data_IF_449495736621
#
_entry.id   IF_449495736621
#
_cell.length_a   1.000
_cell.length_b   1.000
_cell.length_c   1.000
_cell.angle_alpha   90.00
_cell.angle_beta   90.00
_cell.angle_gamma   90.00
#
_symmetry.space_group_name_H-M   'P 1'
#
loop_
_entity.id
_entity.type
_entity.pdbx_description
1 polymer ?
#
# COMPACT_ATOMS: atom_id res chain seq x y z
N UNK A 1 46.77 35.19 -5.34
CA UNK A 1 45.35 34.71 -4.40
C UNK A 1 44.90 33.52 -4.37
N UNK A 2 44.75 32.98 -3.36
CA UNK A 2 44.30 31.25 -3.36
C UNK A 2 43.73 30.87 -3.90
N UNK A 3 43.47 29.20 -4.26
CA UNK A 3 42.87 28.34 -4.68
C UNK A 3 41.30 28.59 -3.64
N UNK A 4 40.07 28.30 -4.11
CA UNK A 4 39.30 27.27 -3.38
C UNK A 4 38.10 26.63 -4.44
N UNK A 5 38.76 25.44 -4.31
CA UNK A 5 37.85 24.47 -5.31
C UNK A 5 36.97 23.62 -4.46
N UNK A 6 35.58 23.84 -3.95
CA UNK A 6 34.79 22.82 -2.77
C UNK A 6 34.51 21.81 -3.43
N UNK A 7 35.30 20.78 -2.62
CA UNK A 7 35.51 19.25 -2.92
C UNK A 7 33.96 18.93 -2.66
N UNK A 8 32.99 19.03 -3.69
CA UNK A 8 32.09 17.64 -3.62
C UNK A 8 31.84 16.09 -3.32
N UNK A 9 31.82 15.93 -2.08
CA UNK A 9 31.95 14.99 -1.81
C UNK A 9 31.53 13.58 -2.70
N UNK A 10 31.91 12.33 -3.24
CA UNK A 10 31.85 11.75 -4.06
C UNK A 10 31.96 10.32 -3.06
N UNK A 11 30.11 10.18 -2.82
CA UNK A 11 29.68 9.63 -2.13
C UNK A 11 29.77 8.46 -3.14
N UNK A 12 30.42 7.11 -2.75
CA UNK A 12 30.50 5.80 -3.98
C UNK A 12 29.09 5.70 -4.71
N UNK A 13 29.24 5.34 -6.10
CA UNK A 13 27.90 4.52 -6.57
C UNK A 13 27.51 3.63 -6.04
N UNK A 14 28.54 2.88 -5.43
CA UNK A 14 28.25 1.22 -4.38
C UNK A 14 27.17 2.48 -3.37
N UNK A 15 27.13 3.53 -2.66
CA UNK A 15 26.86 3.97 -1.95
C UNK A 15 24.89 4.07 -1.98
N UNK A 16 25.09 4.90 -3.52
CA UNK A 16 23.88 4.74 -3.33
C UNK A 16 22.93 3.80 -4.35
N UNK A 17 23.55 2.87 -4.69
CA UNK A 17 23.24 1.48 -5.07
C UNK A 17 22.60 0.88 -4.00
N UNK A 18 23.33 0.42 -3.18
CA UNK A 18 23.12 0.40 -1.57
C UNK A 18 22.05 0.89 -0.57
N UNK A 19 21.69 2.52 -1.04
CA UNK A 19 20.59 3.16 -0.53
C UNK A 19 19.46 2.83 -1.12
N UNK A 20 19.46 2.82 -2.52
CA UNK A 20 18.14 2.31 -3.71
C UNK A 20 18.20 0.65 -3.11
N UNK A 21 18.74 -0.26 -3.33
CA UNK A 21 18.63 -1.41 -2.73
C UNK A 21 17.76 -1.25 -1.56
N UNK A 22 18.60 -0.76 -0.33
CA UNK A 22 18.25 -0.74 0.90
C UNK A 22 17.07 -0.04 1.06
N UNK A 23 16.04 1.00 0.28
CA UNK A 23 14.98 1.32 -0.01
C UNK A 23 13.92 0.09 -0.22
N UNK A 24 13.92 -0.15 -1.59
CA UNK A 24 13.76 -1.52 -1.97
C UNK A 24 13.56 -2.73 -0.57
N UNK A 25 14.58 -3.13 0.11
CA UNK A 25 13.95 -3.99 0.88
C UNK A 25 13.65 -3.80 2.18
N UNK A 26 14.00 -2.41 2.57
CA UNK A 26 13.09 -1.55 4.02
C UNK A 26 11.56 -2.37 3.85
N UNK A 27 10.62 -1.67 2.82
CA UNK A 27 9.31 -2.13 2.30
C UNK A 27 8.65 -3.10 1.99
N UNK A 28 9.93 -4.07 2.02
CA UNK A 28 9.00 -5.77 2.03
C UNK A 28 8.94 -6.32 3.49
N UNK A 29 9.02 -5.37 4.32
CA UNK A 29 9.07 -5.75 6.01
C UNK A 29 7.62 -5.32 6.45
N UNK A 30 7.08 -4.38 5.66
CA UNK A 30 6.07 -3.60 6.21
C UNK A 30 4.10 -4.48 6.11
N UNK A 31 4.27 -5.58 5.34
CA UNK A 31 3.30 -5.93 4.78
C UNK A 31 2.84 -7.50 5.70
N UNK A 32 3.38 -7.45 6.94
CA UNK A 32 2.60 -7.89 7.89
C UNK A 32 2.54 -7.61 9.38
N UNK A 33 1.50 -6.44 9.45
CA UNK A 33 0.92 -6.12 10.51
C UNK A 33 -0.46 -5.53 10.50
N UNK A 34 -1.34 -6.44 10.47
CA UNK A 34 -2.71 -5.77 10.89
C UNK A 34 -3.78 -7.27 11.40
N UNK A 35 -3.57 -7.10 12.86
CA UNK A 35 -4.18 -7.83 13.72
C UNK A 35 -3.57 -7.40 15.15
N UNK A 36 -4.58 -6.86 16.13
CA UNK A 36 -4.48 -6.30 17.52
C UNK A 36 -4.25 -4.66 17.92
N UNK A 37 -5.40 -4.18 17.94
CA UNK A 37 -4.63 -3.26 18.95
C UNK A 37 -4.42 -3.75 20.38
N UNK A 38 -3.97 -2.67 21.39
CA UNK A 38 -4.24 -2.70 22.67
C UNK A 38 -3.51 -0.89 22.90
N UNK A 39 -3.69 -0.83 24.14
CA UNK A 39 -3.24 0.66 25.01
C UNK A 39 -2.63 0.48 25.74
N UNK A 40 -1.49 1.45 25.53
CA UNK A 40 -0.56 2.21 27.15
C UNK A 40 -0.11 3.23 26.18
N UNK A 41 0.02 4.65 27.12
CA UNK A 41 1.11 5.47 26.55
C UNK A 41 1.89 5.58 27.27
N UNK A 42 3.05 6.35 26.86
CA UNK A 42 3.68 7.23 27.62
C UNK A 42 4.42 8.19 26.55
N UNK A 43 5.04 9.47 27.08
CA UNK A 43 5.51 10.67 26.43
C UNK A 43 6.99 10.72 26.00
N UNK A 44 7.72 11.31 25.41
CA UNK A 44 8.48 11.67 23.88
C UNK A 44 9.79 11.14 25.07
N UNK A 45 10.55 10.60 24.09
CA UNK A 45 12.23 10.47 24.27
C UNK A 45 12.49 10.91 23.11
N UNK A 46 13.97 11.62 23.17
CA UNK A 46 14.95 12.71 21.94
C UNK A 46 15.68 11.90 21.58
N UNK A 47 16.10 12.34 20.48
CA UNK A 47 16.59 12.32 19.14
C UNK A 47 18.26 11.26 19.56
N UNK A 48 17.88 10.05 19.13
CA UNK A 48 19.47 8.98 18.86
C UNK A 48 19.28 8.85 17.49
N UNK A 49 20.68 8.83 17.33
CA UNK A 49 21.37 8.63 15.65
C UNK A 49 20.83 6.96 15.80
N UNK A 50 20.27 6.37 14.84
CA UNK A 50 20.20 4.77 14.59
C UNK A 50 21.38 4.84 13.42
N UNK A 51 21.93 4.27 13.57
CA UNK A 51 23.54 3.60 12.88
C UNK A 51 22.28 2.94 11.87
N UNK A 52 22.53 3.17 10.37
CA UNK A 52 21.78 2.31 9.23
C UNK A 52 22.72 0.81 9.09
N UNK A 53 22.11 -0.32 9.62
CA UNK A 53 22.53 -1.57 9.07
C UNK A 53 22.19 -1.83 7.64
N UNK A 54 23.70 -2.28 7.38
CA UNK A 54 23.43 -2.16 5.45
C UNK A 54 22.00 -3.57 5.53
N UNK A 55 21.13 -3.75 4.24
CA UNK A 55 20.36 -4.50 4.23
C UNK A 55 20.46 -5.60 3.32
N UNK A 56 19.88 -6.64 3.30
CA UNK A 56 20.17 -7.68 2.60
C UNK A 56 19.61 -7.43 1.07
N UNK A 57 20.27 -8.02 0.32
CA UNK A 57 20.37 -8.24 -1.13
C UNK A 57 18.70 -8.25 -1.63
N UNK A 58 18.29 -8.06 -2.70
CA UNK A 58 17.14 -8.62 -3.46
C UNK A 58 17.37 -10.63 -3.28
N UNK A 59 16.24 -11.20 -3.24
CA UNK A 59 15.67 -12.17 -2.80
C UNK A 59 16.14 -13.22 -4.09
N UNK A 60 16.44 -13.90 -4.81
CA UNK A 60 16.87 -14.68 -6.23
C UNK A 60 16.07 -15.69 -6.24
N UNK A 61 15.19 -16.19 -6.99
CA UNK A 61 14.54 -17.91 -7.04
C UNK A 61 15.75 -18.73 -7.82
N UNK A 62 15.82 -19.44 -6.94
CA UNK A 62 16.61 -20.72 -6.96
C UNK A 62 15.81 -21.97 -7.41
N UNK A 63 16.22 -21.96 -8.95
CA UNK A 63 15.04 -23.35 -9.02
C UNK A 63 15.68 -24.80 -8.10
N UNK A 64 14.62 -25.72 -7.44
CA UNK A 64 15.01 -26.50 -6.35
C UNK A 64 15.77 -27.63 -7.75
N UNK A 65 16.89 -27.61 -7.88
CA UNK A 65 17.73 -29.05 -8.54
C UNK A 65 18.17 -30.10 -8.02
N UNK A 66 17.36 -31.05 -7.63
CA UNK A 66 17.89 -32.24 -6.66
C UNK A 66 16.19 -32.86 -6.07
N UNK A 67 15.78 -33.73 -5.53
CA UNK A 67 14.93 -34.24 -4.99
C UNK A 67 15.03 -33.61 -3.35
N UNK A 68 15.05 -32.69 -3.27
CA UNK A 68 14.93 -31.61 -1.96
C UNK A 68 13.41 -32.08 -1.94
N UNK A 69 12.49 -33.10 -1.26
CA UNK A 69 10.93 -32.75 -0.79
C UNK A 69 10.55 -31.80 -0.94
N UNK A 70 9.27 -31.61 -1.28
CA UNK A 70 7.94 -30.83 -1.76
C UNK A 70 8.00 -30.43 -0.22
N UNK A 71 8.03 -29.28 -0.13
CA UNK A 71 7.90 -28.25 1.09
C UNK A 71 6.27 -28.36 1.46
N UNK A 72 6.31 -28.96 2.61
CA UNK A 72 5.05 -28.85 3.85
C UNK A 72 4.66 -27.28 3.98
N UNK A 73 3.77 -26.74 3.46
CA UNK A 73 2.85 -25.74 4.79
C UNK A 73 1.60 -26.42 5.51
N UNK A 74 2.10 -26.15 6.51
CA UNK A 74 1.42 -26.10 7.47
C UNK A 74 0.16 -25.22 7.47
N UNK A 75 -0.75 -25.16 7.55
CA UNK A 75 -2.41 -24.47 7.35
C UNK A 75 -3.24 -24.30 9.03
N UNK A 76 -4.07 -23.33 9.10
CA UNK A 76 -4.86 -22.65 9.85
C UNK A 76 -6.30 -23.41 9.50
N UNK A 77 -6.98 -23.48 10.28
CA UNK A 77 -8.49 -23.44 9.56
C UNK A 77 -8.94 -22.91 8.71
N UNK A 78 -8.57 -21.54 8.46
CA UNK A 78 -9.06 -21.18 7.28
C UNK A 78 -7.77 -21.19 6.32
N UNK A 79 -6.93 -22.50 5.76
CA UNK A 79 -6.64 -22.66 4.97
C UNK A 79 -5.25 -21.63 4.53
N UNK A 80 -5.04 -20.66 5.74
CA UNK A 80 -3.54 -20.05 5.65
C UNK A 80 -2.62 -21.08 6.00
N UNK A 81 -1.27 -20.04 5.12
CA UNK A 81 -0.34 -21.03 5.24
C UNK A 81 0.46 -20.38 6.95
N UNK A 82 0.97 -21.62 7.33
CA UNK A 82 1.36 -20.64 8.90
C UNK A 82 2.59 -21.95 8.94
N UNK A 83 4.00 -21.17 9.97
CA UNK A 83 4.24 -21.95 10.09
C UNK A 83 6.01 -21.56 9.59
N UNK A 84 7.42 -22.13 9.46
CA UNK A 84 8.99 -21.48 9.58
C UNK A 84 8.63 -21.59 7.98
N UNK A 85 8.15 -22.22 7.08
CA UNK A 85 8.35 -21.53 5.49
C UNK A 85 7.28 -20.78 4.87
N UNK A 86 6.59 -20.50 6.06
CA UNK A 86 5.74 -19.08 5.36
C UNK A 86 6.90 -18.15 4.89
N UNK A 87 7.42 -17.78 5.03
CA UNK A 87 8.07 -16.91 4.85
C UNK A 87 9.30 -17.06 3.67
N UNK A 88 9.59 -18.34 3.50
CA UNK A 88 9.70 -18.75 2.12
C UNK A 88 8.91 -19.17 1.11
N UNK A 89 7.51 -19.49 1.28
CA UNK A 89 7.03 -19.65 0.30
C UNK A 89 6.39 -17.57 -0.05
N UNK A 90 6.00 -16.51 0.94
CA UNK A 90 6.30 -15.75 0.29
C UNK A 90 7.22 -14.67 -0.42
N UNK A 91 8.40 -15.01 -0.35
CA UNK A 91 9.68 -15.09 -0.93
C UNK A 91 9.42 -15.29 -2.49
N UNK A 92 8.94 -16.54 -2.12
CA UNK A 92 8.84 -17.47 -3.85
C UNK A 92 7.59 -17.07 -4.35
N UNK A 93 7.18 -16.91 -3.94
CA UNK A 93 5.65 -16.02 -4.91
C UNK A 93 5.99 -14.61 -5.36
N UNK A 94 6.89 -13.99 -4.31
CA UNK A 94 7.41 -13.10 -5.09
C UNK A 94 8.57 -13.20 -5.86
N UNK A 95 9.36 -14.26 -5.64
CA UNK A 95 10.53 -14.45 -7.02
C UNK A 95 9.47 -14.47 -8.57
N UNK A 96 8.44 -15.89 -8.17
CA UNK A 96 7.91 -16.27 -9.05
C UNK A 96 7.38 -15.13 -9.81
N UNK A 97 6.48 -13.95 -9.58
CA UNK A 97 5.80 -12.93 -10.17
C UNK A 97 6.88 -12.34 -11.37
N UNK A 98 7.77 -12.12 -10.91
CA UNK A 98 9.14 -11.50 -11.55
C UNK A 98 9.69 -12.16 -11.98
N UNK A 99 9.34 -12.84 -12.64
CA UNK A 99 10.11 -14.24 -13.47
C UNK A 99 9.06 -14.02 -14.70
N UNK A 100 7.73 -14.42 -14.62
CA UNK A 100 6.51 -14.62 -15.19
C UNK A 100 6.03 -13.60 -15.81
N UNK A 101 5.61 -12.49 -15.25
CA UNK A 101 4.40 -11.62 -15.46
C UNK A 101 5.33 -10.29 -16.05
N UNK A 102 5.18 -9.51 -16.96
CA UNK A 102 5.91 -8.40 -17.82
C UNK A 102 4.71 -7.55 -16.61
N UNK A 103 5.81 -6.14 -16.82
CA UNK A 103 4.89 -4.81 -15.96
C UNK A 103 4.27 -4.11 -16.99
N UNK A 104 4.42 -4.81 -18.39
CA UNK A 104 3.68 -3.72 -20.00
C UNK A 104 2.15 -4.45 -19.71
N UNK A 105 2.10 -5.21 -19.58
CA UNK A 105 0.68 -6.08 -19.37
C UNK A 105 -0.45 -5.17 -18.27
N UNK A 106 -1.70 -4.66 -19.56
CA UNK A 106 -2.26 -3.60 -18.69
C UNK A 106 -3.53 -4.01 -17.40
N UNK A 107 -3.91 -5.48 -17.29
CA UNK A 107 -4.35 -6.19 -16.01
C UNK A 107 -3.63 -7.69 -15.94
N UNK A 108 -4.20 -8.20 -14.61
CA UNK A 108 -4.14 -9.56 -14.21
C UNK A 108 -4.55 -10.79 -15.37
N UNK A 109 -5.68 -10.23 -15.86
CA UNK A 109 -6.34 -10.81 -17.18
C UNK A 109 -5.83 -11.22 -18.17
N UNK A 110 -4.87 -10.63 -18.47
CA UNK A 110 -4.47 -10.05 -20.08
C UNK A 110 -3.01 -11.11 -19.89
N UNK A 111 -3.10 -11.91 -18.89
CA UNK A 111 -2.03 -12.72 -18.99
C UNK A 111 -2.39 -14.47 -18.90
N UNK A 112 -1.52 -14.62 -20.07
CA UNK A 112 -1.76 -16.50 -21.13
C UNK A 112 -2.00 -17.03 -19.72
N UNK A 113 -2.85 -17.68 -20.48
CA UNK A 113 -3.35 -19.11 -19.72
C UNK A 113 -2.00 -20.24 -19.82
N UNK A 114 -1.38 -20.24 -20.61
CA UNK A 114 -0.10 -21.40 -20.51
C UNK A 114 0.71 -20.55 -19.53
N UNK A 115 1.07 -19.28 -18.97
CA UNK A 115 1.82 -18.36 -18.33
C UNK A 115 1.40 -18.81 -16.94
N UNK A 116 -0.04 -18.84 -16.77
CA UNK A 116 -0.32 -18.95 -15.59
C UNK A 116 -0.49 -20.80 -15.06
N UNK A 117 -0.47 -21.35 -16.39
CA UNK A 117 -0.33 -22.97 -15.37
C UNK A 117 1.15 -22.95 -15.56
N UNK A 118 2.33 -22.88 -16.20
CA UNK A 118 3.80 -23.00 -15.59
C UNK A 118 3.99 -22.05 -14.29
N UNK A 119 3.33 -21.36 -13.68
CA UNK A 119 3.44 -20.41 -12.38
C UNK A 119 2.86 -21.65 -11.93
N UNK A 120 1.86 -22.47 -12.08
CA UNK A 120 1.39 -23.61 -11.15
C UNK A 120 2.02 -24.57 -10.78
N UNK A 121 2.38 -24.85 -12.46
CA UNK A 121 3.24 -26.26 -12.03
C UNK A 121 4.78 -25.97 -11.29
N UNK A 122 5.42 -24.70 -11.68
CA UNK A 122 6.27 -24.30 -10.27
C UNK A 122 5.89 -24.57 -9.40
N UNK A 123 4.97 -23.92 -8.86
CA UNK A 123 4.21 -23.98 -7.92
C UNK A 123 4.12 -24.90 -6.70
N UNK A 124 3.72 -26.24 -7.66
CA UNK A 124 3.24 -27.72 -7.29
C UNK A 124 4.50 -28.08 -7.05
N UNK A 125 5.55 -27.89 -8.05
CA UNK A 125 6.86 -28.74 -7.64
C UNK A 125 7.61 -28.11 -6.51
N UNK A 126 7.24 -26.92 -5.81
CA UNK A 126 8.16 -26.55 -4.77
C UNK A 126 7.72 -26.63 -3.50
N UNK A 127 6.19 -26.73 -3.46
CA UNK A 127 5.40 -26.54 -2.35
C UNK A 127 4.10 -27.65 -2.34
N UNK A 128 3.86 -28.01 -1.45
CA UNK A 128 2.76 -29.03 -1.26
C UNK A 128 1.37 -28.17 -1.45
N UNK A 129 0.56 -28.54 -2.34
CA UNK A 129 -0.36 -27.19 -3.01
C UNK A 129 -1.61 -27.92 -3.56
N UNK A 130 -2.79 -27.86 -3.27
CA UNK A 130 -3.93 -28.25 -3.72
C UNK A 130 -4.58 -27.41 -4.63
N UNK A 131 -5.34 -27.86 -5.85
CA UNK A 131 -6.36 -27.13 -6.70
C UNK A 131 -7.34 -26.46 -6.56
N UNK A 132 -7.64 -26.74 -5.18
CA UNK A 132 -8.89 -25.92 -4.55
C UNK A 132 -7.80 -24.82 -4.03
N UNK A 133 -6.73 -24.31 -3.73
CA UNK A 133 -6.19 -23.26 -3.17
C UNK A 133 -5.56 -22.49 -4.17
N UNK A 134 -5.81 -22.89 -5.92
CA UNK A 134 -5.45 -22.36 -7.03
C UNK A 134 -5.69 -21.08 -7.01
N UNK A 135 -6.92 -20.64 -6.64
CA UNK A 135 -7.76 -19.37 -6.92
C UNK A 135 -7.37 -18.73 -5.87
N UNK A 136 -7.48 -19.00 -4.71
CA UNK A 136 -6.50 -18.14 -3.53
C UNK A 136 -5.33 -17.30 -3.81
N UNK A 137 -4.35 -18.59 -4.36
CA UNK A 137 -2.93 -18.28 -4.58
C UNK A 137 -2.52 -17.60 -6.03
N UNK A 138 -3.44 -17.38 -6.16
CA UNK A 138 -3.38 -16.79 -8.18
C UNK A 138 -4.27 -15.18 -7.64
N UNK A 139 -4.97 -15.05 -6.81
CA UNK A 139 -5.32 -13.64 -5.92
C UNK A 139 -4.49 -12.93 -4.95
N UNK A 140 -3.75 -14.09 -4.29
CA UNK A 140 -1.95 -13.17 -3.98
C UNK A 140 -1.28 -12.90 -4.69
N UNK A 141 -0.80 -13.70 -5.45
CA UNK A 141 -0.20 -13.18 -7.00
C UNK A 141 -0.32 -12.12 -7.58
N UNK A 142 -1.92 -11.74 -7.68
CA UNK A 142 -2.72 -10.82 -8.45
C UNK A 142 -2.23 -9.60 -8.24
N UNK A 143 -2.41 -9.57 -6.62
CA UNK A 143 -2.44 -8.74 -5.72
C UNK A 143 -0.65 -8.26 -5.97
N UNK A 144 0.51 -9.17 -5.36
CA UNK A 144 1.56 -9.01 -5.24
C UNK A 144 2.05 -8.42 -6.87
N UNK A 145 1.97 -8.43 -7.98
CA UNK A 145 1.88 -8.35 -9.53
C UNK A 145 1.27 -6.39 -9.01
N UNK A 146 0.42 -6.34 -8.98
CA UNK A 146 -0.37 -5.03 -9.02
C UNK A 146 0.19 -4.08 -7.96
N UNK A 147 0.70 -4.20 -6.69
CA UNK A 147 1.67 -3.72 -5.50
C UNK A 147 2.84 -3.60 -6.62
N UNK A 148 3.83 -4.54 -6.95
CA UNK A 148 4.58 -4.19 -7.79
C UNK A 148 4.91 -3.25 -8.67
N UNK A 149 3.82 -3.77 -10.28
CA UNK A 149 3.70 -2.56 -11.01
C UNK A 149 3.38 -1.29 -10.42
N UNK A 150 2.92 -0.59 -9.95
CA UNK A 150 1.93 0.11 -8.82
C UNK A 150 3.44 1.24 -8.18
N UNK A 151 4.19 0.40 -7.63
CA UNK A 151 5.61 1.24 -6.95
C UNK A 151 6.61 1.38 -7.86
N UNK A 152 6.66 0.75 -8.89
CA UNK A 152 7.36 0.68 -9.86
C UNK A 152 6.84 2.11 -10.81
N UNK A 153 5.57 2.11 -11.36
CA UNK A 153 5.06 3.25 -11.85
C UNK A 153 5.40 4.83 -11.02
N UNK A 154 5.53 4.76 -9.35
CA UNK A 154 5.69 5.86 -8.81
C UNK A 154 7.04 6.00 -8.93
N UNK A 155 8.08 4.81 -9.01
CA UNK A 155 9.50 5.58 -8.76
C UNK A 155 9.97 6.11 -10.21
N UNK A 156 9.29 5.36 -11.19
CA UNK A 156 9.35 5.63 -12.29
C UNK A 156 9.08 7.52 -12.71
N UNK A 157 8.09 7.65 -12.19
CA UNK A 157 7.56 9.24 -12.23
C UNK A 157 8.17 10.01 -11.48
N UNK A 158 8.82 9.58 -10.32
CA UNK A 158 9.81 10.13 -9.19
C UNK A 158 10.67 10.98 -9.92
N UNK A 159 11.65 9.69 -10.70
CA UNK A 159 12.89 9.82 -11.35
C UNK A 159 12.53 10.36 -12.98
N UNK A 160 11.60 10.80 -13.16
CA UNK A 160 11.24 11.37 -14.46
C UNK A 160 11.12 12.95 -14.25
N UNK A 161 10.88 13.20 -13.17
CA UNK A 161 10.58 14.94 -12.40
C UNK A 161 12.35 15.31 -12.06
N UNK A 162 13.39 14.28 -11.92
CA UNK A 162 14.50 14.68 -11.74
C UNK A 162 15.02 15.56 -12.21
N UNK A 163 16.13 16.01 -11.94
CA UNK A 163 17.11 17.23 -12.72
C UNK A 163 17.48 16.18 -13.40
N UNK A 164 17.87 14.93 -13.25
CA UNK A 164 18.93 13.93 -13.63
C UNK A 164 17.99 12.36 -13.99
N UNK A 165 17.04 12.48 -14.74
CA UNK A 165 16.09 11.22 -15.21
C UNK A 165 16.72 10.30 -15.89
N UNK A 166 17.43 10.43 -16.58
CA UNK A 166 18.04 9.55 -17.45
C UNK A 166 18.81 8.75 -16.45
N UNK A 167 19.26 9.10 -15.94
CA UNK A 167 20.44 8.65 -14.84
C UNK A 167 19.31 7.79 -13.63
N UNK A 168 18.58 8.34 -13.23
CA UNK A 168 17.56 8.10 -12.23
C UNK A 168 16.89 6.55 -12.83
N UNK A 169 16.62 6.84 -14.23
CA UNK A 169 15.27 5.69 -14.55
C UNK A 169 16.34 4.50 -15.12
N UNK A 170 17.81 4.40 -15.30
CA UNK A 170 18.24 3.71 -16.06
C UNK A 170 18.95 2.56 -14.31
N UNK A 171 18.85 3.49 -13.33
CA UNK A 171 18.93 2.79 -11.59
C UNK A 171 17.76 2.03 -11.47
N UNK A 172 16.85 2.19 -12.22
CA UNK A 172 15.47 1.82 -11.53
C UNK A 172 14.96 0.54 -12.58
N UNK A 173 15.65 0.26 -13.41
CA UNK A 173 15.66 -1.08 -14.19
C UNK A 173 16.13 -2.68 -13.19
N UNK A 174 14.54 -3.11 -13.24
CA UNK A 174 14.57 -4.54 -12.39
C UNK A 174 15.98 -5.22 -13.33
N UNK A 175 16.70 -5.98 -12.85
CA UNK A 175 17.33 -6.96 -13.08
C UNK A 175 16.70 -8.34 -14.23
N UNK A 176 15.93 -8.69 -13.85
CA UNK A 176 14.91 -9.76 -14.82
C UNK A 176 14.42 -9.25 -16.34
N UNK A 177 14.44 -7.91 -15.99
CA UNK A 177 13.59 -6.91 -17.46
C UNK A 177 14.74 -6.39 -18.43
N UNK A 178 14.15 -6.61 -19.95
CA UNK A 178 15.11 -6.52 -20.77
C UNK A 178 15.07 -5.01 -21.09
N UNK A 179 16.50 -4.85 -21.88
CA UNK A 179 16.00 -2.76 -22.22
C UNK A 179 14.67 -2.48 -22.69
N UNK A 180 14.17 -3.45 -23.83
CA UNK A 180 13.05 -2.97 -24.94
C UNK A 180 11.28 -2.96 -23.96
N UNK A 181 11.71 -4.26 -23.07
CA UNK A 181 10.46 -3.86 -21.84
C UNK A 181 10.82 -3.08 -20.76
N UNK A 182 11.86 -2.47 -21.10
CA UNK A 182 12.23 -1.17 -19.55
C UNK A 182 11.53 0.32 -20.64
N UNK A 183 11.98 0.06 -21.72
CA UNK A 183 12.21 1.21 -22.33
C UNK A 183 10.68 1.26 -22.74
N UNK A 184 9.74 0.64 -23.21
CA UNK A 184 8.21 0.72 -23.51
C UNK A 184 7.62 1.32 -21.91
N UNK A 185 7.62 0.23 -20.75
CA UNK A 185 7.10 0.36 -19.58
C UNK A 185 7.20 1.62 -19.42
N UNK A 186 8.38 2.12 -19.46
CA UNK A 186 8.94 3.80 -19.31
C UNK A 186 7.61 4.77 -20.03
N UNK A 187 7.81 4.65 -21.28
CA UNK A 187 7.00 5.03 -22.33
C UNK A 187 5.40 5.03 -21.79
N UNK A 188 5.08 3.90 -21.49
CA UNK A 188 3.50 3.61 -21.32
C UNK A 188 3.51 4.24 -20.14
N UNK A 189 4.12 4.24 -18.97
CA UNK A 189 3.89 4.97 -17.38
C UNK A 189 4.39 6.62 -17.77
N UNK A 190 5.08 6.62 -18.44
CA UNK A 190 4.91 8.22 -18.91
C UNK A 190 3.96 8.90 -19.77
N UNK A 191 3.27 8.76 -20.70
CA UNK A 191 2.17 8.73 -21.46
C UNK A 191 1.57 9.72 -21.42
N UNK A 192 1.47 10.63 -21.97
CA UNK A 192 0.04 11.24 -22.01
C UNK A 192 -1.53 10.81 -21.14
N UNK A 193 -1.77 9.76 -21.67
CA UNK A 193 -3.28 8.89 -22.18
C UNK A 193 -2.96 8.40 -20.34
N UNK A 194 -2.19 7.77 -20.27
CA UNK A 194 -2.04 7.60 -18.68
C UNK A 194 -2.37 9.04 -17.70
N UNK A 195 -1.29 9.67 -17.83
CA UNK A 195 -1.39 10.81 -16.87
C UNK A 195 -2.85 11.41 -17.13
N UNK A 196 -3.56 11.43 -17.71
CA UNK A 196 -4.90 12.15 -18.22
C UNK A 196 -6.13 11.16 -17.18
N UNK A 197 -6.00 9.82 -17.24
CA UNK A 197 -6.33 9.28 -16.56
C UNK A 197 -6.44 9.05 -14.80
N UNK A 198 -5.29 9.51 -14.82
CA UNK A 198 -4.89 10.17 -13.31
C UNK A 198 -5.20 12.06 -12.60
N UNK A 199 -4.92 12.57 -13.57
CA UNK A 199 -5.17 13.85 -13.74
C UNK A 199 -7.14 13.90 -13.85
N UNK A 200 -8.22 13.34 -14.52
CA UNK A 200 -9.06 12.86 -14.22
C UNK A 200 -9.64 12.59 -13.10
N UNK A 201 -9.05 11.94 -12.20
CA UNK A 201 -9.38 12.29 -10.90
C UNK A 201 -9.27 13.70 -10.31
N UNK A 202 -10.62 13.93 -10.04
CA UNK A 202 -11.64 15.11 -9.33
C UNK A 202 -10.03 15.79 -8.09
N UNK A 203 -9.68 17.67 -8.56
CA UNK A 203 -9.14 17.92 -7.31
C UNK A 203 -10.04 18.01 -6.38
N UNK A 204 -9.50 17.00 -5.15
CA UNK A 204 -9.85 17.58 -3.54
C UNK A 204 -11.57 17.13 -3.61
N UNK A 205 -12.05 16.01 -3.13
CA UNK A 205 -13.01 15.40 -1.92
C UNK A 205 -13.34 16.13 -0.94
N UNK A 206 -13.29 17.76 -0.66
CA UNK A 206 -14.06 17.94 0.54
C UNK A 206 -14.95 16.41 1.40
N UNK A 207 -14.46 16.58 2.55
CA UNK A 207 -14.74 15.43 3.45
C UNK A 207 -16.86 15.23 3.24
N UNK A 208 -16.95 14.43 2.03
CA UNK A 208 -18.43 14.11 2.09
C UNK A 208 -18.84 12.83 2.82
N UNK A 209 -19.36 12.99 4.14
CA UNK A 209 -19.97 11.99 4.81
C UNK A 209 -20.75 11.32 4.45
N UNK A 210 -20.85 11.61 3.13
CA UNK A 210 -21.50 10.61 2.17
C UNK A 210 -21.09 9.74 1.22
N UNK A 211 -21.04 8.40 1.15
CA UNK A 211 -20.16 7.47 0.68
C UNK A 211 -20.43 7.49 -1.06
N UNK A 212 -21.66 8.12 -1.51
CA UNK A 212 -22.04 7.88 -2.81
C UNK A 212 -21.24 9.09 -4.03
N UNK A 213 -20.50 10.07 -2.84
CA UNK A 213 -20.04 11.17 -3.52
C UNK A 213 -18.66 11.66 -2.86
N UNK A 214 -17.70 10.10 -2.18
CA UNK A 214 -16.52 10.25 -2.16
C UNK A 214 -15.82 10.06 -3.24
N UNK A 215 -14.33 10.40 -2.83
CA UNK A 215 -13.34 10.31 -3.86
C UNK A 215 -13.22 8.40 -4.39
N UNK A 216 -13.65 7.72 -4.08
CA UNK A 216 -13.74 6.24 -4.27
C UNK A 216 -14.31 6.22 -5.16
N UNK A 217 -15.78 6.83 -5.03
CA UNK A 217 -17.36 6.70 -6.10
C UNK A 217 -16.90 7.49 -7.19
N UNK A 218 -16.27 8.89 -7.17
CA UNK A 218 -16.37 9.64 -8.45
C UNK A 218 -15.33 8.73 -9.50
N UNK A 219 -14.10 8.00 -8.88
CA UNK A 219 -13.22 7.43 -9.84
C UNK A 219 -13.87 6.19 -10.33
N UNK A 220 -14.19 5.07 -9.23
CA UNK A 220 -14.71 3.88 -9.61
C UNK A 220 -16.68 3.51 -10.06
N UNK A 221 -17.18 4.66 -9.93
CA UNK A 221 -18.54 4.85 -9.72
C UNK A 221 -18.92 4.28 -8.22
N UNK A 222 -20.42 4.13 -8.38
CA UNK A 222 -21.28 4.28 -6.99
C UNK A 222 -21.11 2.83 -6.38
N UNK A 223 -21.09 2.70 -5.07
CA UNK A 223 -20.58 1.42 -4.81
C UNK A 223 -21.99 0.36 -5.12
N UNK A 224 -21.15 -1.00 -5.72
CA UNK A 224 -21.87 -2.00 -5.26
C UNK A 224 -22.76 -2.54 -4.33
N UNK A 225 -23.93 -3.16 -4.17
CA UNK A 225 -24.75 -4.14 -3.82
C UNK A 225 -24.08 -4.88 -2.29
N UNK A 226 -23.55 -5.14 -1.11
CA UNK A 226 -23.33 -6.14 -0.29
C UNK A 226 -21.23 -5.71 0.33
N UNK A 227 -20.78 -5.08 -0.37
CA UNK A 227 -19.59 -4.42 -0.05
C UNK A 227 -18.83 -2.94 -0.26
N UNK A 228 -18.54 -2.29 0.92
CA UNK A 228 -17.47 -1.07 0.20
C UNK A 228 -16.47 -1.11 0.40
N UNK A 229 -15.78 -0.51 -1.17
CA UNK A 229 -14.46 -0.68 -1.41
C UNK A 229 -13.64 0.23 -0.55
N UNK A 230 -12.53 -0.32 -0.29
CA UNK A 230 -11.83 0.10 0.73
C UNK A 230 -11.77 0.53 2.46
N UNK A 231 -12.77 -0.08 2.67
CA UNK A 231 -13.35 -0.81 4.00
C UNK A 231 -12.99 -1.72 4.61
N UNK A 232 -12.36 -2.49 4.16
CA UNK A 232 -12.08 -4.06 4.19
C UNK A 232 -12.93 -4.80 3.91
N UNK A 233 -12.92 -6.34 5.10
CA UNK A 233 -14.06 -6.63 4.41
C UNK A 233 -15.34 -7.22 5.15
N UNK A 234 -16.48 -6.89 4.33
CA UNK A 234 -17.76 -7.23 5.68
C UNK A 234 -18.31 -5.91 5.95
N UNK A 235 -17.94 -5.17 5.39
CA UNK A 235 -18.47 -3.40 5.85
C UNK A 235 -19.78 -3.94 4.09
N UNK A 236 -20.80 -3.29 4.92
CA UNK A 236 -21.51 -2.56 3.78
C UNK A 236 -22.19 -1.58 3.51
N UNK A 237 -22.48 -0.91 2.41
CA UNK A 237 -22.76 0.56 2.05
C UNK A 237 -24.03 0.85 3.34
N UNK A 238 -24.67 -0.07 3.73
CA UNK A 238 -26.17 0.08 4.63
C UNK A 238 -25.60 0.36 5.59
N UNK A 239 -24.79 -0.45 6.30
CA UNK A 239 -23.78 -0.09 8.04
C UNK A 239 -23.43 1.14 7.53
N UNK A 240 -22.70 1.51 6.88
CA UNK A 240 -22.08 3.12 6.90
C UNK A 240 -22.70 3.92 6.94
N UNK A 241 -24.32 3.77 5.91
CA UNK A 241 -25.16 4.95 6.17
C UNK A 241 -25.98 4.82 7.31
N UNK A 242 -26.31 3.96 8.36
CA UNK A 242 -26.58 3.70 9.56
C UNK A 242 -26.09 4.28 10.53
N UNK A 243 -24.14 4.13 10.32
CA UNK A 243 -23.52 4.75 11.40
C UNK A 243 -23.37 6.47 10.82
N UNK A 244 -23.52 6.93 9.51
CA UNK A 244 -23.81 8.50 9.53
C UNK A 244 -25.11 9.10 10.19
N UNK A 245 -25.82 8.07 9.78
CA UNK A 245 -26.88 8.69 10.26
C UNK A 245 -27.01 9.21 12.06
N UNK A 246 -26.59 7.57 12.78
CA UNK A 246 -26.28 7.54 14.21
C UNK A 246 -25.30 9.12 14.22
N UNK A 247 -24.31 9.27 13.91
CA UNK A 247 -23.39 10.18 14.30
C UNK A 247 -24.17 11.34 13.94
N UNK A 248 -24.97 12.08 13.17
CA UNK A 248 -25.79 13.08 12.43
C UNK A 248 -26.81 13.57 13.48
N UNK A 249 -27.49 11.92 14.23
CA UNK A 249 -28.36 12.30 15.28
C UNK A 249 -27.41 12.58 16.99
N UNK A 250 -26.37 12.41 17.12
CA UNK A 250 -25.55 12.22 18.01
C UNK A 250 -24.92 13.80 18.64
N UNK A 251 -24.39 14.30 16.96
CA UNK A 251 -24.07 15.48 16.77
C UNK A 251 -24.97 16.45 17.38
N UNK A 252 -26.79 16.46 16.74
CA UNK A 252 -27.51 17.34 16.68
C UNK A 252 -28.39 17.30 18.35
N UNK A 253 -27.90 16.01 19.10
CA UNK A 253 -28.31 15.84 20.03
C UNK A 253 -26.96 16.83 21.19
N UNK A 254 -25.49 16.72 20.95
CA UNK A 254 -24.86 17.59 21.31
C UNK A 254 -24.73 19.13 21.52
N UNK A 255 -25.04 19.63 20.50
CA UNK A 255 -25.62 20.78 19.78
C UNK A 255 -27.38 21.19 20.92
N UNK A 256 -27.95 20.46 21.19
CA UNK A 256 -29.03 20.76 21.87
C UNK A 256 -28.48 20.69 23.75
N UNK A 257 -27.77 20.03 23.84
CA UNK A 257 -27.47 19.86 25.42
C UNK A 257 -26.68 21.20 25.72
N UNK A 258 -25.56 21.83 24.70
CA UNK A 258 -24.99 22.98 25.11
C UNK A 258 -25.47 24.72 24.89
N UNK A 259 -26.87 24.31 24.02
CA UNK A 259 -27.71 25.35 24.22
C UNK A 259 -28.44 25.24 25.41
N UNK A 260 -29.03 24.53 25.76
CA UNK A 260 -29.34 24.29 27.44
C UNK A 260 -28.71 24.42 28.16
N UNK A 261 -27.40 24.20 28.20
CA UNK A 261 -26.28 24.59 29.25
C UNK A 261 -26.15 25.79 29.42
N UNK A 262 -26.01 26.51 28.15
CA UNK A 262 -26.22 28.18 27.86
C UNK A 262 -26.79 28.78 28.67
N UNK A 263 -28.52 28.52 28.48
CA UNK A 263 -29.19 29.27 29.08
C UNK A 263 -29.67 28.94 30.35
N UNK A 264 -29.21 28.00 31.05
CA UNK A 264 -29.28 28.00 32.16
C UNK A 264 -28.33 28.83 32.74
N UNK A 265 -26.75 28.88 32.57
CA UNK A 265 -26.02 29.55 33.14
C UNK A 265 -26.60 31.28 32.92
N UNK A 266 -26.92 31.19 31.83
CA UNK A 266 -27.42 33.15 31.64
C UNK A 266 -28.45 33.58 32.61
N UNK A 267 -29.37 32.30 32.70
CA UNK A 267 -30.33 32.52 33.81
C UNK A 267 -29.99 32.73 35.04
N UNK A 268 -28.92 31.77 35.12
CA UNK A 268 -28.28 31.99 36.89
C UNK A 268 -28.13 33.15 36.71
N UNK A 269 -27.03 33.96 35.94
CA UNK A 269 -26.71 35.13 36.19
C UNK A 269 -28.08 36.33 36.07
N UNK A 270 -28.46 36.37 35.75
CA UNK A 270 -29.59 36.95 35.52
C UNK A 270 -30.29 37.13 36.81
N UNK A 271 -30.80 36.04 37.59
CA UNK A 271 -31.33 35.95 39.21
C UNK A 271 -30.08 36.44 39.65
N UNK A 272 -28.78 35.96 39.65
CA UNK A 272 -28.05 37.21 40.85
C UNK A 272 -27.69 38.36 40.26
N UNK A 273 -28.13 39.07 39.48
CA UNK A 273 -28.41 40.87 39.28
C UNK A 273 -29.68 41.16 39.49
N UNK A 274 -30.72 40.34 39.02
CA UNK A 274 -31.92 40.97 40.03
C UNK A 274 -31.47 41.16 41.53
N UNK A 275 -31.24 39.64 42.34
CA UNK A 275 -30.91 39.96 43.65
C UNK A 275 -29.96 41.30 43.90
N UNK A 276 -29.11 41.85 42.88
CA UNK A 276 -28.46 42.66 43.22
C UNK A 276 -28.92 44.20 43.47
N UNK A 277 -30.13 44.17 42.71
CA UNK A 277 -30.67 45.14 42.31
C UNK A 277 -31.93 45.32 43.31
N UNK A 278 -32.55 44.71 43.73
CA UNK A 278 -32.58 44.46 45.40
C UNK A 278 -32.12 45.20 46.34
N UNK A 279 -31.64 45.32 46.81
CA UNK A 279 -30.42 45.39 48.18
C UNK A 279 -30.20 47.12 47.66
#
# INVERSE_FOLDING_TARGET
MSKMVKKCGKGSVAEIQENITNKLSRMDSNNSANSSEDLHGKEPIADEKIDKKKGRGASKLKMVSGQDKCKELERNEFGQPIGDNLVKYASFLGCMIKEFVPYTLDGWSDIDEEVKDRMWSCLQMTYKVEDWEKKTIFQKLAKLWRDRKSKLQILVREANTSRVASRDLSLLKPEFMDQNQWDLFVQMTLSSTFQKKILECPPESQNTTNIADDAISIVFGNEARGRVRGMGFGVTPSKVGASVRQNGMVQQLQTIVQNVQQQMQEMRQQNQLEMQEIR
#
